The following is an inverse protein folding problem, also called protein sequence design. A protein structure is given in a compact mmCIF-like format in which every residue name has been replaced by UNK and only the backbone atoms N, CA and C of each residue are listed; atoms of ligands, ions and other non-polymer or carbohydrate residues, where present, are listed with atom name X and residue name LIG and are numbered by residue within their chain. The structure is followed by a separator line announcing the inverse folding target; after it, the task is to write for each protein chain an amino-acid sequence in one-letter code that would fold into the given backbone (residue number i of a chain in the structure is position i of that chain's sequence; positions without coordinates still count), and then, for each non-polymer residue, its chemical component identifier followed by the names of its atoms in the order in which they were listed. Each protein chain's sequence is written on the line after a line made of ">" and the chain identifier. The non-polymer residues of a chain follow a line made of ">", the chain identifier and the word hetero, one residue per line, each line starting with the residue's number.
data_IF_683518696395
#
_entry.id   IF_683518696395
#
_cell.length_a   1.000
_cell.length_b   1.000
_cell.length_c   1.000
_cell.angle_alpha   90.00
_cell.angle_beta   90.00
_cell.angle_gamma   90.00
#
_symmetry.space_group_name_H-M   'P 1'
#
loop_
_entity.id
_entity.type
_entity.pdbx_description
1 polymer ?
#
# COMPACT_ATOMS: atom_id res chain seq x y z
N UNK A 1 -10.76 -13.44 -73.45
CA UNK A 1 -10.62 -12.22 -72.92
C UNK A 1 -10.19 -11.99 -71.53
N UNK A 2 -8.85 -12.03 -71.11
CA UNK A 2 -8.31 -11.75 -70.07
C UNK A 2 -8.54 -10.84 -68.87
N UNK A 3 -9.33 -11.45 -67.72
CA UNK A 3 -9.26 -10.16 -66.88
C UNK A 3 -8.00 -10.25 -66.14
N UNK A 4 -7.76 -9.14 -65.65
CA UNK A 4 -6.55 -8.68 -64.53
C UNK A 4 -6.71 -8.12 -62.88
N UNK A 5 -6.82 -9.13 -62.42
CA UNK A 5 -6.92 -8.71 -60.55
C UNK A 5 -5.98 -7.84 -60.22
N UNK A 6 -6.02 -6.45 -60.14
CA UNK A 6 -4.93 -5.59 -59.57
C UNK A 6 -5.18 -6.24 -57.81
N UNK A 7 -4.40 -6.82 -57.67
CA UNK A 7 -3.98 -6.70 -56.26
C UNK A 7 -3.23 -5.65 -55.54
N UNK A 8 -3.98 -4.27 -55.00
CA UNK A 8 -3.71 -3.02 -54.17
C UNK A 8 -2.66 -4.33 -52.98
N UNK A 9 -2.09 -4.53 -52.72
CA UNK A 9 -1.12 -4.92 -51.76
C UNK A 9 -1.19 -3.82 -50.61
N UNK A 10 -2.25 -2.92 -49.61
CA UNK A 10 -2.02 -2.09 -48.81
C UNK A 10 -0.66 -3.09 -47.79
N UNK A 11 0.85 -2.09 -47.76
CA UNK A 11 1.95 -1.82 -46.95
C UNK A 11 1.01 -1.05 -45.60
N UNK A 12 1.05 -1.94 -45.07
CA UNK A 12 1.08 -1.55 -43.98
C UNK A 12 2.46 -0.99 -43.33
N UNK A 13 2.90 0.29 -43.35
CA UNK A 13 4.25 0.34 -43.02
C UNK A 13 4.30 0.71 -41.18
N UNK A 14 4.44 -0.73 -40.74
CA UNK A 14 4.16 -1.02 -38.81
C UNK A 14 5.67 0.04 -38.91
N UNK A 15 5.05 1.72 -39.08
CA UNK A 15 5.97 2.51 -38.00
C UNK A 15 6.41 1.57 -36.95
N UNK A 16 7.36 1.14 -36.20
CA UNK A 16 7.22 0.44 -35.42
C UNK A 16 8.31 1.61 -34.23
N UNK A 17 7.55 1.80 -33.36
CA UNK A 17 7.32 2.28 -32.26
C UNK A 17 9.36 2.48 -31.71
N UNK A 18 9.88 3.39 -32.70
CA UNK A 18 11.32 4.04 -32.29
C UNK A 18 11.18 4.59 -31.34
N UNK A 19 11.81 4.00 -30.18
CA UNK A 19 11.63 4.55 -28.78
C UNK A 19 12.81 5.66 -28.65
N UNK A 20 11.89 7.17 -28.70
CA UNK A 20 13.35 7.88 -28.10
C UNK A 20 12.63 8.58 -26.72
N UNK A 21 14.17 8.13 -25.90
CA UNK A 21 14.06 8.84 -24.58
C UNK A 21 15.34 9.83 -24.10
N UNK A 22 15.35 10.71 -23.14
CA UNK A 22 16.36 11.32 -22.63
C UNK A 22 16.34 12.13 -21.54
N UNK A 23 16.88 11.29 -20.28
CA UNK A 23 17.45 11.55 -19.10
C UNK A 23 18.71 11.85 -18.57
N UNK A 24 18.84 13.21 -17.66
CA UNK A 24 17.50 14.26 -17.61
C UNK A 24 16.79 14.87 -18.92
N UNK A 25 15.52 15.33 -18.58
CA UNK A 25 15.30 15.89 -19.89
C UNK A 25 16.03 17.06 -20.91
N UNK A 26 16.32 17.49 -21.62
CA UNK A 26 17.01 18.95 -22.34
C UNK A 26 16.08 19.56 -22.88
N UNK A 27 16.37 20.98 -22.75
CA UNK A 27 15.27 21.74 -23.31
C UNK A 27 15.13 21.57 -24.63
N UNK A 28 14.01 21.14 -25.05
CA UNK A 28 13.68 21.84 -26.74
C UNK A 28 14.09 19.96 -27.33
N UNK A 29 13.45 18.86 -26.58
CA UNK A 29 13.43 17.73 -26.94
C UNK A 29 11.99 17.52 -27.05
N UNK A 30 11.49 16.58 -27.66
CA UNK A 30 9.90 16.29 -28.31
C UNK A 30 9.93 14.65 -27.58
N UNK A 31 11.18 13.66 -26.99
CA UNK A 31 11.35 12.47 -26.86
C UNK A 31 10.20 12.12 -25.79
N UNK A 32 9.83 10.96 -26.14
CA UNK A 32 9.07 10.74 -24.98
C UNK A 32 9.76 10.37 -23.81
N UNK A 33 9.90 10.82 -22.84
CA UNK A 33 10.51 11.60 -21.21
C UNK A 33 9.61 10.58 -20.41
N UNK A 34 9.18 9.13 -20.54
CA UNK A 34 8.95 8.05 -19.56
C UNK A 34 10.48 7.21 -19.35
N UNK A 35 10.71 7.33 -17.92
CA UNK A 35 12.17 6.49 -17.50
C UNK A 35 11.44 4.81 -16.88
N UNK A 36 10.15 4.58 -17.41
CA UNK A 36 9.44 3.58 -17.07
C UNK A 36 9.35 2.58 -18.80
N UNK A 37 10.11 3.53 -19.23
CA UNK A 37 9.93 2.74 -20.50
C UNK A 37 10.48 1.43 -20.53
N UNK A 38 10.22 0.59 -21.37
CA UNK A 38 10.90 -1.00 -20.87
C UNK A 38 12.55 -0.61 -21.64
N UNK A 39 12.19 -0.13 -22.64
CA UNK A 39 14.02 0.21 -23.65
C UNK A 39 14.51 0.71 -23.07
N UNK A 40 14.16 1.26 -22.11
CA UNK A 40 15.14 1.92 -20.70
C UNK A 40 15.83 1.52 -20.18
N UNK A 41 14.76 0.64 -19.40
CA UNK A 41 14.91 -0.36 -18.54
C UNK A 41 16.22 -1.38 -18.74
N UNK A 42 16.10 -1.93 -20.04
CA UNK A 42 16.89 -2.51 -20.83
C UNK A 42 18.31 -2.36 -20.89
N UNK A 43 18.03 -0.70 -21.41
CA UNK A 43 19.26 0.00 -21.66
C UNK A 43 20.36 0.09 -20.32
N UNK A 44 19.67 0.71 -19.21
CA UNK A 44 20.16 0.83 -18.03
C UNK A 44 20.87 -0.50 -17.48
N UNK A 45 19.87 -1.85 -17.37
CA UNK A 45 20.10 -2.99 -16.84
C UNK A 45 21.79 -3.53 -17.70
N UNK A 46 21.75 -2.90 -19.31
CA UNK A 46 23.11 -4.11 -20.00
C UNK A 46 24.29 -2.65 -19.71
N UNK A 47 24.45 -1.58 -19.23
CA UNK A 47 25.49 -0.58 -18.57
C UNK A 47 25.73 -1.06 -17.28
N UNK A 48 25.14 -1.24 -16.55
CA UNK A 48 25.55 -1.38 -14.80
C UNK A 48 25.97 -3.10 -14.60
N UNK A 49 25.30 -3.94 -15.72
CA UNK A 49 26.22 -5.35 -15.73
C UNK A 49 27.09 -5.19 -16.28
N UNK A 50 27.48 -4.56 -17.29
CA UNK A 50 29.23 -4.69 -17.85
C UNK A 50 29.88 -3.21 -16.82
N UNK A 51 29.19 -2.58 -16.18
CA UNK A 51 30.13 -1.77 -14.77
C UNK A 51 30.60 -2.16 -13.91
N UNK A 52 29.17 -3.25 -13.45
CA UNK A 52 29.69 -4.65 -12.44
C UNK A 52 30.63 -4.91 -12.53
N UNK A 53 30.66 -5.53 -13.91
CA UNK A 53 31.36 -7.21 -14.04
C UNK A 53 32.95 -6.72 -14.28
N UNK A 54 33.30 -5.53 -14.99
CA UNK A 54 34.92 -4.67 -15.23
C UNK A 54 35.15 -4.02 -14.04
N UNK A 55 34.34 -3.22 -13.11
CA UNK A 55 34.62 -2.37 -12.47
C UNK A 55 34.39 -3.03 -10.84
N UNK A 56 34.29 -4.32 -10.88
CA UNK A 56 33.49 -4.40 -9.06
C UNK A 56 34.48 -3.52 -7.83
N UNK A 57 33.29 -3.13 -7.20
CA UNK A 57 33.63 -2.66 -5.77
C UNK A 57 34.65 -3.14 -4.99
N UNK A 58 35.66 -1.99 -4.91
CA UNK A 58 36.78 -2.32 -4.27
C UNK A 58 36.43 -2.77 -2.80
N UNK A 59 36.95 -4.23 -2.42
CA UNK A 59 36.92 -5.21 -0.72
C UNK A 59 36.74 -3.97 0.01
N UNK A 60 37.29 -2.81 0.01
CA UNK A 60 37.51 -1.54 1.27
C UNK A 60 36.50 -0.88 1.57
N UNK A 61 35.52 -1.01 -0.01
CA UNK A 61 33.83 -0.11 0.33
C UNK A 61 32.84 -1.14 0.91
N UNK A 62 33.23 -2.65 0.84
CA UNK A 62 31.93 -3.79 1.35
C UNK A 62 31.88 -3.48 2.94
N UNK A 63 30.50 -3.52 3.23
CA UNK A 63 30.65 -4.16 4.64
C UNK A 63 30.48 -5.29 4.83
N UNK A 64 31.32 -5.39 6.00
CA UNK A 64 31.55 -7.13 6.54
C UNK A 64 30.18 -8.07 6.28
N UNK A 65 29.24 -7.87 6.56
CA UNK A 65 27.89 -8.55 6.28
C UNK A 65 27.41 -8.69 4.95
N UNK A 66 27.85 -8.37 3.73
CA UNK A 66 27.34 -7.99 2.50
C UNK A 66 27.96 -9.20 1.79
N UNK A 67 26.97 -9.93 1.23
CA UNK A 67 27.29 -10.98 0.95
C UNK A 67 26.92 -12.29 1.48
N UNK A 68 26.10 -12.36 2.77
CA UNK A 68 26.09 -13.21 3.58
C UNK A 68 24.34 -13.90 3.60
N UNK A 69 23.74 -14.68 3.97
CA UNK A 69 22.85 -15.51 4.43
C UNK A 69 21.75 -14.44 4.86
N UNK A 70 22.38 -13.65 5.90
CA UNK A 70 21.32 -12.23 6.16
C UNK A 70 21.35 -11.42 5.43
N UNK A 71 22.54 -11.10 4.78
CA UNK A 71 22.61 -9.75 3.56
C UNK A 71 23.28 -10.11 1.99
N UNK A 72 22.06 -11.04 1.43
CA UNK A 72 22.42 -11.40 0.73
C UNK A 72 23.70 -10.24 -0.86
N UNK A 73 23.16 -9.16 -0.61
CA UNK A 73 23.08 -8.41 -2.01
C UNK A 73 24.83 -8.10 -1.23
N UNK A 74 25.48 -7.16 -2.54
CA UNK A 74 26.95 -6.71 -2.21
C UNK A 74 26.58 -5.55 -2.58
N UNK A 75 25.92 -4.87 -3.62
CA UNK A 75 25.68 -3.52 -4.58
C UNK A 75 24.38 -3.00 -4.66
N UNK A 76 24.59 -2.00 -4.22
CA UNK A 76 23.26 -0.72 -4.44
C UNK A 76 23.05 -0.27 -6.43
N UNK A 77 22.01 0.39 -6.28
CA UNK A 77 21.89 0.86 -7.75
C UNK A 77 21.01 2.31 -7.56
N UNK A 78 21.62 3.33 -7.71
CA UNK A 78 20.63 4.65 -7.53
C UNK A 78 20.54 4.56 -9.01
N UNK A 79 19.32 4.16 -9.17
CA UNK A 79 18.39 4.24 -10.83
C UNK A 79 17.91 6.33 -10.96
N UNK A 80 17.58 6.36 -12.57
CA UNK A 80 16.91 7.68 -12.58
C UNK A 80 15.82 7.90 -11.85
N UNK A 81 15.08 9.14 -11.04
CA UNK A 81 14.46 9.72 -10.65
C UNK A 81 13.25 9.60 -11.65
N UNK A 82 11.51 8.89 -10.76
CA UNK A 82 10.64 9.14 -11.93
C UNK A 82 10.58 7.53 -11.81
N UNK A 83 11.51 6.86 -12.07
CA UNK A 83 10.91 5.34 -11.58
C UNK A 83 10.15 4.39 -10.87
N UNK A 84 9.12 3.74 -11.62
CA UNK A 84 8.11 2.90 -10.56
C UNK A 84 9.25 1.62 -9.56
N UNK A 85 8.80 1.65 -8.77
CA UNK A 85 9.40 0.56 -7.35
C UNK A 85 9.80 -1.13 -8.44
N UNK A 86 8.51 -0.96 -9.01
CA UNK A 86 8.32 -2.30 -9.97
C UNK A 86 9.26 -2.28 -11.16
N UNK A 87 9.94 -1.17 -11.18
CA UNK A 87 10.68 -1.01 -12.89
C UNK A 87 12.13 -1.11 -12.06
N UNK A 88 12.56 -0.15 -10.91
CA UNK A 88 13.32 -0.42 -10.39
C UNK A 88 14.19 -2.02 -10.14
N UNK A 89 13.16 -2.36 -9.32
CA UNK A 89 13.72 -3.84 -9.41
C UNK A 89 13.40 -4.77 -10.47
N UNK A 90 12.57 -4.43 -11.76
CA UNK A 90 12.96 -5.20 -12.63
C UNK A 90 14.29 -4.82 -13.49
N UNK A 91 14.54 -3.47 -13.54
CA UNK A 91 16.38 -3.79 -13.14
C UNK A 91 17.19 -3.81 -12.89
N UNK A 92 17.15 -4.25 -11.87
CA UNK A 92 17.80 -4.97 -10.62
C UNK A 92 18.44 -6.28 -10.87
N UNK A 93 17.33 -7.13 -11.27
CA UNK A 93 17.32 -8.21 -11.43
C UNK A 93 17.75 -8.75 -12.67
N UNK A 94 17.37 -7.96 -13.66
CA UNK A 94 18.02 -7.96 -14.66
C UNK A 94 19.67 -7.83 -15.05
N UNK A 95 20.39 -7.00 -13.75
CA UNK A 95 21.91 -7.09 -13.70
C UNK A 95 22.26 -8.67 -12.71
N UNK A 96 21.64 -8.95 -12.25
CA UNK A 96 21.94 -10.03 -10.95
C UNK A 96 21.25 -10.44 -9.42
N UNK A 97 21.58 -11.19 -8.91
CA UNK A 97 20.93 -11.28 -7.64
C UNK A 97 21.50 -10.71 -6.50
N UNK A 98 23.03 -10.40 -6.87
CA UNK A 98 23.99 -9.88 -5.46
C UNK A 98 23.62 -8.35 -5.79
N UNK A 99 22.38 -7.39 -6.84
CA UNK A 99 22.09 -6.17 -6.75
C UNK A 99 20.90 -5.73 -6.47
N UNK A 100 20.64 -4.52 -5.54
CA UNK A 100 19.42 -4.59 -4.86
C UNK A 100 19.58 -2.81 -5.79
N UNK A 101 18.57 -2.01 -5.46
CA UNK A 101 17.96 -0.75 -5.52
C UNK A 101 18.35 0.24 -4.93
N UNK A 102 18.84 0.84 -4.47
CA UNK A 102 19.16 2.13 -3.94
C UNK A 102 18.14 2.50 -3.27
N UNK A 103 17.91 2.22 -1.36
CA UNK A 103 17.03 2.80 -0.41
C UNK A 103 17.50 2.41 1.22
N UNK A 104 16.90 3.26 1.96
CA UNK A 104 17.74 3.63 3.04
C UNK A 104 17.95 1.99 3.58
N UNK A 105 17.84 0.71 3.91
CA UNK A 105 18.59 -0.17 4.09
C UNK A 105 19.92 -0.92 3.39
N UNK A 106 20.07 -0.11 2.23
CA UNK A 106 21.17 -0.14 1.30
C UNK A 106 22.19 0.83 0.95
N UNK A 107 22.01 2.02 2.02
CA UNK A 107 22.15 3.12 1.69
C UNK A 107 24.19 3.31 1.81
N UNK A 108 24.62 1.98 2.75
CA UNK A 108 26.06 1.55 3.35
C UNK A 108 26.75 1.06 2.71
N UNK A 109 25.92 0.36 1.39
CA UNK A 109 26.27 -0.56 0.19
C UNK A 109 27.03 0.28 -0.89
N UNK A 110 28.41 -0.24 -1.22
CA UNK A 110 29.11 0.58 -2.56
C UNK A 110 27.67 0.93 -3.16
N UNK A 111 27.28 2.11 -4.06
CA UNK A 111 26.13 2.45 -4.93
C UNK A 111 26.71 2.51 -6.30
N UNK A 112 26.07 2.03 -7.08
CA UNK A 112 25.69 2.64 -8.70
C UNK A 112 25.25 3.52 -9.01
N UNK A 113 25.59 4.57 -9.33
CA UNK A 113 24.82 5.73 -9.91
C UNK A 113 24.68 5.63 -11.09
N UNK A 114 23.35 5.82 -11.82
CA UNK A 114 22.89 6.02 -13.50
C UNK A 114 22.64 7.45 -13.52
N UNK A 115 23.30 8.68 -13.94
CA UNK A 115 23.06 9.53 -14.20
C UNK A 115 22.08 9.98 -15.02
N UNK A 116 22.32 9.64 -16.57
CA UNK A 116 21.96 9.85 -17.94
C UNK A 116 21.59 8.45 -18.60
N UNK A 117 20.66 8.50 -19.13
CA UNK A 117 19.88 7.44 -20.39
C UNK A 117 19.43 8.60 -21.59
N UNK A 118 20.19 8.67 -22.72
CA UNK A 118 20.03 9.18 -23.98
C UNK A 118 19.96 7.51 -24.92
N UNK A 119 18.63 7.47 -25.53
CA UNK A 119 18.12 7.06 -26.74
C UNK A 119 17.33 6.81 -27.61
N UNK A 120 17.83 6.89 -29.20
CA UNK A 120 17.47 7.14 -30.15
C UNK A 120 17.31 6.21 -30.99
N UNK A 121 16.05 5.40 -30.75
CA UNK A 121 15.72 4.04 -32.10
C UNK A 121 16.13 3.12 -31.49
N UNK A 122 17.79 2.52 -32.11
CA UNK A 122 18.44 1.43 -31.75
C UNK A 122 20.04 1.59 -31.03
N UNK A 123 19.87 2.82 -30.78
CA UNK A 123 21.26 3.52 -29.74
C UNK A 123 20.94 3.68 -28.53
N UNK A 124 21.97 3.76 -27.73
CA UNK A 124 21.62 4.27 -26.10
C UNK A 124 22.90 4.98 -25.73
N UNK A 125 22.60 5.89 -25.38
CA UNK A 125 24.17 6.09 -24.41
C UNK A 125 23.88 6.59 -22.76
N UNK A 126 24.30 5.50 -22.05
CA UNK A 126 24.27 5.74 -20.39
C UNK A 126 25.49 5.94 -19.42
N UNK A 127 25.02 6.74 -19.29
CA UNK A 127 26.23 7.29 -17.72
C UNK A 127 26.14 6.61 -16.66
N UNK A 128 26.74 6.20 -16.41
CA UNK A 128 27.18 5.36 -15.05
C UNK A 128 28.78 5.42 -14.28
N UNK A 129 27.94 5.87 -13.36
CA UNK A 129 29.10 6.32 -11.88
C UNK A 129 29.41 5.04 -11.19
N UNK A 130 30.73 3.94 -10.91
CA UNK A 130 30.90 3.47 -10.15
C UNK A 130 32.11 3.86 -8.91
N UNK A 131 31.62 3.45 -7.79
CA UNK A 131 32.67 3.52 -6.75
C UNK A 131 33.85 3.52 -6.88
N UNK A 132 34.75 4.09 -6.88
CA UNK A 132 36.36 3.82 -6.49
C UNK A 132 37.33 4.28 -5.23
N UNK A 133 38.25 3.67 -5.05
CA UNK A 133 39.16 4.59 -3.90
C UNK A 133 40.25 4.93 -5.00
N UNK A 134 40.97 5.95 -4.34
CA UNK A 134 41.90 7.02 -4.87
C UNK A 134 43.30 5.91 -4.10
N UNK A 135 44.24 6.08 -4.73
CA UNK A 135 45.79 6.26 -4.34
C UNK A 135 45.50 6.52 -2.72
N UNK A 136 44.79 7.76 -2.56
CA UNK A 136 45.33 8.27 -0.79
C UNK A 136 43.96 7.60 -0.17
N UNK A 137 43.35 6.34 -0.80
CA UNK A 137 42.25 6.09 0.34
C UNK A 137 41.22 6.63 0.36
N UNK A 138 40.74 7.70 -0.78
CA UNK A 138 39.70 8.04 -0.62
C UNK A 138 39.06 7.85 -1.19
N UNK A 139 37.27 7.85 -0.86
CA UNK A 139 35.96 7.23 -1.78
C UNK A 139 35.56 8.44 -2.71
N UNK A 140 35.69 8.27 -4.10
CA UNK A 140 34.98 9.25 -4.89
C UNK A 140 34.51 8.20 -5.96
N UNK A 141 33.91 8.49 -7.12
CA UNK A 141 32.97 8.02 -8.14
C UNK A 141 33.81 8.16 -9.34
N UNK A 142 33.95 7.28 -10.07
CA UNK A 142 34.23 7.48 -11.47
C UNK A 142 33.17 7.25 -12.83
N UNK A 143 32.91 7.92 -13.43
CA UNK A 143 31.66 8.16 -14.33
C UNK A 143 32.29 7.39 -15.86
N UNK A 144 31.69 6.11 -16.41
CA UNK A 144 31.88 5.70 -17.71
C UNK A 144 30.78 5.71 -18.90
N UNK A 145 30.89 6.24 -19.56
CA UNK A 145 29.46 6.46 -20.60
C UNK A 145 29.60 5.12 -21.23
N UNK A 146 28.76 4.27 -21.29
CA UNK A 146 28.39 3.05 -22.50
C UNK A 146 27.76 3.42 -23.65
N UNK A 147 27.93 3.32 -24.89
CA UNK A 147 27.72 3.29 -25.90
C UNK A 147 26.79 2.44 -26.50
N UNK A 148 25.63 2.14 -26.16
CA UNK A 148 25.25 0.94 -26.73
C UNK A 148 24.07 0.64 -27.88
N UNK A 149 24.57 -0.36 -29.03
CA UNK A 149 23.45 -0.53 -29.71
C UNK A 149 22.11 -1.76 -29.46
N UNK A 150 21.17 -1.57 -29.68
CA UNK A 150 20.05 -2.72 -29.76
C UNK A 150 18.86 -1.67 -30.56
N UNK A 151 17.83 -1.84 -29.94
CA UNK A 151 16.50 -1.64 -30.23
C UNK A 151 15.48 -2.54 -30.01
N UNK A 152 15.01 -3.28 -30.78
CA UNK A 152 13.85 -4.33 -30.43
C UNK A 152 14.55 -5.77 -30.66
N UNK A 153 15.86 -5.70 -31.16
CA UNK A 153 17.23 -6.86 -29.99
C UNK A 153 17.55 -6.53 -28.75
N UNK A 154 18.02 -7.15 -27.97
CA UNK A 154 18.90 -6.86 -26.58
C UNK A 154 20.30 -5.83 -26.84
N UNK A 155 20.04 -5.10 -26.03
CA UNK A 155 21.11 -4.15 -26.37
C UNK A 155 22.31 -4.63 -26.18
N UNK A 156 23.43 -4.48 -26.45
CA UNK A 156 25.22 -4.76 -25.79
C UNK A 156 26.02 -3.41 -26.38
N UNK A 157 27.10 -3.47 -25.53
CA UNK A 157 27.73 -2.46 -25.34
C UNK A 157 28.76 -2.38 -26.72
N UNK A 158 29.27 -1.48 -27.35
CA UNK A 158 29.56 -1.23 -28.08
C UNK A 158 30.94 -0.49 -28.30
N UNK A 159 30.77 0.89 -27.25
CA UNK A 159 31.39 1.59 -26.63
C UNK A 159 31.50 1.95 -25.40
N UNK A 160 32.77 2.17 -24.82
CA UNK A 160 33.09 2.52 -23.45
C UNK A 160 33.91 3.79 -23.50
N UNK A 161 33.63 4.89 -22.28
CA UNK A 161 34.17 6.27 -22.11
C UNK A 161 34.74 6.71 -20.83
N UNK A 162 35.59 6.25 -20.58
CA UNK A 162 35.93 6.33 -19.12
C UNK A 162 36.59 7.70 -19.06
N UNK A 163 36.33 8.35 -17.79
CA UNK A 163 36.50 9.75 -17.32
C UNK A 163 37.36 9.96 -15.81
N UNK A 164 37.71 10.55 -16.07
CA UNK A 164 38.77 10.89 -14.45
C UNK A 164 37.90 10.62 -13.27
N UNK A 165 38.41 9.84 -12.64
CA UNK A 165 37.75 10.05 -11.40
C UNK A 165 37.71 11.07 -10.51
N UNK A 166 36.34 11.62 -9.86
CA UNK A 166 35.79 12.83 -9.51
C UNK A 166 35.70 13.73 -10.57
N UNK A 167 35.85 13.67 -11.77
CA UNK A 167 35.87 14.78 -12.78
C UNK A 167 34.41 14.99 -13.19
N UNK A 168 33.65 14.35 -12.65
CA UNK A 168 32.09 14.68 -12.58
C UNK A 168 31.44 14.14 -11.27
N UNK A 169 30.13 15.11 -10.60
CA UNK A 169 29.58 15.10 -9.24
C UNK A 169 28.48 13.85 -9.39
N UNK A 170 28.18 12.73 -8.30
CA UNK A 170 27.06 11.84 -8.58
C UNK A 170 25.80 12.26 -8.85
N UNK A 171 24.99 11.93 -9.57
CA UNK A 171 23.55 12.44 -9.44
C UNK A 171 23.10 12.35 -7.93
N UNK A 172 22.33 12.88 -7.29
CA UNK A 172 21.51 12.85 -6.22
C UNK A 172 20.84 11.56 -5.91
N UNK A 173 21.18 10.87 -4.65
CA UNK A 173 20.31 9.57 -3.80
C UNK A 173 19.18 9.53 -4.37
N UNK A 174 18.76 9.16 -4.97
CA UNK A 174 17.20 8.38 -5.48
C UNK A 174 16.67 7.12 -4.55
N UNK A 175 16.00 6.82 -3.68
CA UNK A 175 15.65 5.99 -3.30
C UNK A 175 14.15 5.09 -3.39
N UNK A 176 14.30 3.86 -3.81
CA UNK A 176 13.44 3.64 -4.29
C UNK A 176 12.58 2.41 -2.89
N UNK A 177 11.88 2.73 -2.44
CA UNK A 177 11.52 1.28 -1.93
C UNK A 177 10.64 0.12 -2.55
N UNK A 178 11.55 -1.07 -2.06
CA UNK A 178 11.29 -2.13 -2.39
C UNK A 178 10.07 -2.90 -2.71
N UNK A 179 9.09 -3.14 -3.78
CA UNK A 179 7.80 -3.42 -3.95
C UNK A 179 7.55 -4.58 -2.60
N UNK A 180 8.33 -5.72 -2.38
CA UNK A 180 8.22 -6.53 -1.43
C UNK A 180 7.57 -6.15 0.16
N UNK A 181 8.72 -4.81 0.22
CA UNK A 181 8.12 -3.96 1.75
C UNK A 181 6.99 -3.15 1.71
N UNK A 182 6.71 -2.24 0.42
CA UNK A 182 5.47 -1.86 0.63
C UNK A 182 4.63 -2.75 0.49
N UNK A 183 4.55 -3.98 0.30
CA UNK A 183 3.32 -5.18 0.65
C UNK A 183 3.37 -6.15 1.76
N UNK A 184 4.50 -6.17 2.56
CA UNK A 184 4.45 -6.24 3.83
C UNK A 184 3.95 -5.00 4.62
N UNK A 185 4.08 -4.13 4.59
CA UNK A 185 3.52 -2.74 5.17
C UNK A 185 1.83 -3.15 5.09
N UNK A 186 1.51 -3.19 3.60
CA UNK A 186 0.52 -3.00 3.60
C UNK A 186 -0.48 -4.13 3.99
N UNK A 187 0.46 -5.77 3.86
CA UNK A 187 -0.64 -6.29 4.76
C UNK A 187 -0.73 -6.49 5.91
N UNK A 188 0.37 -5.87 6.58
CA UNK A 188 0.54 -4.92 8.39
C UNK A 188 -0.40 -4.62 8.49
N UNK A 189 -0.66 -3.65 7.79
CA UNK A 189 -1.70 -2.87 7.86
C UNK A 189 -3.36 -3.00 8.15
N UNK A 190 -3.82 -4.06 6.97
CA UNK A 190 -4.33 -4.98 7.03
C UNK A 190 -4.68 -6.05 8.08
N UNK A 191 -3.85 -6.35 8.13
CA UNK A 191 -3.77 -7.17 9.53
C UNK A 191 -4.50 -6.31 11.17
N UNK A 192 -3.98 -5.63 11.04
CA UNK A 192 -4.69 -4.34 11.90
C UNK A 192 -5.85 -3.89 11.80
N UNK A 193 -6.57 -3.63 10.80
CA UNK A 193 -7.61 -3.10 10.05
C UNK A 193 -8.83 -4.27 10.90
N UNK A 194 -8.34 -5.79 10.26
CA UNK A 194 -8.90 -7.03 10.47
C UNK A 194 -9.13 -7.05 12.08
N UNK A 195 -7.82 -7.15 12.86
CA UNK A 195 -7.87 -6.87 14.07
C UNK A 195 -8.93 -6.21 14.81
N UNK A 196 -8.82 -4.85 14.54
CA UNK A 196 -9.76 -3.92 15.53
C UNK A 196 -11.12 -3.87 15.21
N UNK A 197 -11.26 -4.75 13.33
CA UNK A 197 -13.11 -4.81 13.57
C UNK A 197 -13.41 -6.28 14.32
N UNK A 198 -12.11 -7.22 14.93
CA UNK A 198 -12.47 -8.33 15.32
C UNK A 198 -13.08 -8.03 16.32
N UNK A 199 -11.97 -6.87 17.74
CA UNK A 199 -12.42 -6.50 18.54
C UNK A 199 -13.39 -6.03 18.81
N UNK A 200 -13.77 -4.93 17.85
CA UNK A 200 -14.89 -4.09 18.09
C UNK A 200 -16.13 -5.14 18.22
N UNK A 201 -16.18 -6.31 17.24
CA UNK A 201 -17.55 -7.24 16.83
C UNK A 201 -17.40 -7.47 18.30
N UNK A 202 -16.24 -8.26 18.83
CA UNK A 202 -16.15 -8.99 20.73
C UNK A 202 -16.93 -8.14 21.28
N UNK A 203 -16.74 -6.67 21.35
CA UNK A 203 -16.75 -5.45 22.74
C UNK A 203 -18.68 -5.50 22.35
N UNK A 204 -19.06 -4.89 20.86
CA UNK A 204 -20.51 -5.29 20.37
C UNK A 204 -21.35 -6.93 21.19
N UNK A 205 -20.60 -7.58 20.81
CA UNK A 205 -21.56 -9.17 21.56
C UNK A 205 -21.58 -9.12 22.83
N UNK A 206 -20.18 -8.64 23.64
CA UNK A 206 -20.00 -8.71 25.27
C UNK A 206 -21.05 -7.48 25.54
N UNK A 207 -21.42 -6.35 25.28
CA UNK A 207 -22.41 -5.36 25.18
C UNK A 207 -23.66 -5.76 25.44
N UNK A 208 -24.41 -6.79 24.17
CA UNK A 208 -25.27 -7.21 23.70
C UNK A 208 -25.36 -8.17 24.94
N UNK A 209 -24.53 -9.22 25.55
CA UNK A 209 -25.06 -10.04 26.09
C UNK A 209 -24.87 -9.53 27.91
N UNK A 210 -24.58 -8.50 27.96
CA UNK A 210 -24.64 -7.90 29.43
C UNK A 210 -26.15 -7.46 29.36
N UNK A 211 -26.60 -6.52 28.26
CA UNK A 211 -28.00 -5.70 27.85
C UNK A 211 -28.82 -6.90 28.56
N UNK A 212 -28.30 -8.28 27.68
CA UNK A 212 -30.05 -9.40 27.57
C UNK A 212 -29.45 -9.96 29.38
N UNK A 213 -28.44 -10.59 29.86
CA UNK A 213 -28.38 -10.51 31.48
C UNK A 213 -29.46 -9.95 32.20
N UNK A 214 -28.70 -8.29 31.98
CA UNK A 214 -29.51 -7.15 32.89
C UNK A 214 -31.04 -7.31 32.57
N UNK A 215 -31.39 -7.71 31.27
CA UNK A 215 -33.02 -7.47 31.07
C UNK A 215 -33.37 -9.18 31.06
N UNK A 216 -32.74 -10.04 31.52
CA UNK A 216 -33.40 -11.47 32.06
C UNK A 216 -33.77 -11.14 33.93
N UNK A 217 -32.41 -10.57 33.94
CA UNK A 217 -32.85 -10.19 35.51
C UNK A 217 -33.67 -9.20 35.96
N UNK A 218 -34.13 -8.27 35.09
CA UNK A 218 -34.95 -7.39 35.49
C UNK A 218 -36.47 -8.24 35.23
N UNK A 219 -36.86 -9.05 34.28
CA UNK A 219 -38.10 -9.90 34.29
C UNK A 219 -37.78 -11.05 35.57
N UNK A 220 -36.83 -11.50 35.91
CA UNK A 220 -36.87 -12.24 36.75
C UNK A 220 -37.65 -11.63 38.60
N UNK A 221 -36.85 -10.28 38.70
CA UNK A 221 -37.28 -9.32 39.44
C UNK A 221 -38.71 -9.00 39.37
N UNK A 222 -39.12 -8.81 38.17
CA UNK A 222 -40.92 -8.45 38.40
C UNK A 222 -41.49 -9.83 38.60
N UNK A 223 -40.98 -10.46 37.97
CA UNK A 223 -41.89 -11.77 38.13
C UNK A 223 -41.76 -12.27 39.69
N UNK A 224 -40.67 -12.14 40.57
CA UNK A 224 -40.54 -12.39 42.02
C UNK A 224 -41.34 -11.45 42.54
N UNK A 225 -41.43 -10.21 42.15
CA UNK A 225 -42.53 -9.22 42.92
C UNK A 225 -43.88 -9.42 42.49
N UNK A 226 -44.88 -9.77 41.79
CA UNK A 226 -45.78 -10.51 41.58
C UNK A 226 -46.40 -11.81 42.27
N UNK A 227 -44.97 -12.49 42.55
CA UNK A 227 -45.39 -13.95 42.98
C UNK A 227 -45.92 -13.57 44.55
N UNK A 228 -44.76 -12.23 45.08
CA UNK A 228 -45.06 -11.67 46.31
C UNK A 228 -46.36 -11.19 46.58
N UNK A 229 -46.89 -10.63 45.56
CA UNK A 229 -48.20 -9.71 45.54
C UNK A 229 -49.51 -10.78 45.81
N UNK A 230 -49.06 -11.91 44.86
CA UNK A 230 -49.65 -12.86 45.00
C UNK A 230 -50.17 -13.67 46.21
N UNK A 231 -49.01 -13.54 47.24
CA UNK A 231 -48.75 -14.12 48.49
C UNK A 231 -49.58 -13.88 49.51
N UNK A 232 -49.48 -12.22 49.20
CA UNK A 232 -50.02 -10.86 50.27
C UNK A 232 -51.60 -11.65 50.51
N UNK A 233 -51.81 -11.60 51.57
CA UNK A 233 -52.91 -12.50 52.17
C UNK A 233 -54.11 -11.37 51.71
N UNK A 234 -55.08 -11.70 51.05
CA UNK A 234 -56.28 -10.78 50.27
C UNK A 234 -57.01 -10.09 51.74
N UNK A 235 -56.63 -9.12 52.30
CA UNK A 235 -57.23 -8.10 53.31
C UNK A 235 -58.30 -8.78 53.72
N UNK A 236 -58.32 -9.19 55.01
CA UNK A 236 -59.85 -9.73 55.74
C UNK A 236 -60.82 -8.96 55.38
N UNK A 237 -62.15 -9.39 55.01
CA UNK A 237 -62.69 -8.42 54.48
C UNK A 237 -63.00 -7.45 55.74
N UNK A 238 -63.15 -6.27 55.39
CA UNK A 238 -63.40 -5.21 56.29
C UNK A 238 -64.70 -5.86 57.36
N UNK A 239 -64.85 -5.32 58.13
CA UNK A 239 -66.17 -6.29 59.21
C UNK A 239 -67.69 -5.45 58.35
N UNK A 240 -67.79 -6.02 57.98
CA UNK A 240 -69.29 -5.58 57.38
C UNK A 240 -69.91 -4.07 58.22
N UNK A 241 -70.36 -3.29 57.41
CA UNK A 241 -70.95 -1.86 57.94
C UNK A 241 -71.79 -2.38 59.18
N UNK A 242 -71.72 -1.97 60.64
CA UNK A 242 -72.44 -2.20 61.24
C UNK A 242 -73.84 -2.07 60.76
N UNK A 243 -74.97 -2.46 60.43
CA UNK A 243 -76.42 -1.85 60.11
C UNK A 243 -76.84 -0.58 61.12
N UNK A 244 -77.11 0.67 59.67
CA UNK A 244 -77.13 1.55 60.26
C UNK A 244 -78.27 1.70 61.22
N UNK A 245 -78.23 2.69 62.35
CA UNK A 245 -79.37 2.62 63.62
C UNK A 245 -80.85 2.98 62.45
N UNK A 246 -81.73 1.80 62.60
CA UNK A 246 -83.05 2.55 61.68
C UNK A 246 -83.60 3.49 62.11
N UNK A 247 -83.68 4.58 61.14
CA UNK A 247 -84.37 5.66 61.59
C UNK A 247 -85.66 5.65 62.31
N UNK A 248 -85.10 6.34 63.64
CA UNK A 248 -86.69 6.07 64.81
C UNK A 248 -88.05 6.32 63.48
N UNK A 249 -88.60 5.86 63.60
CA UNK A 249 -90.05 5.71 63.09
C UNK A 249 -90.97 7.25 63.44
N UNK A 250 -91.10 8.02 62.67
CA UNK A 250 -91.59 9.24 63.77
C UNK A 250 -93.08 8.66 63.58
N UNK A 251 -93.32 9.01 65.24
CA UNK A 251 -94.73 8.75 65.73
C UNK A 251 -95.94 9.12 64.78
N UNK A 252 -96.86 8.48 64.97
CA UNK A 252 -97.59 8.55 64.06
C UNK A 252 -98.57 10.23 64.16
N UNK A 253 -98.29 10.82 63.38
CA UNK A 253 -98.88 12.39 63.44
C UNK A 253 -100.21 12.51 63.66
N UNK A 254 -101.07 11.78 64.37
CA UNK A 254 -102.69 11.86 64.30
C UNK A 254 -102.89 13.09 63.80
N UNK A 255 -103.72 13.26 62.37
CA UNK A 255 -104.61 14.32 62.32
C UNK A 255 -105.64 13.86 61.08
N UNK A 256 -106.16 14.86 60.94
CA UNK A 256 -107.94 13.89 60.53
C UNK A 256 -107.95 14.28 59.21
N UNK A 257 -108.97 13.91 58.12
CA UNK A 257 -109.97 14.09 57.71
C UNK A 257 -109.93 15.33 56.54
N UNK A 258 -109.91 14.61 55.09
CA UNK A 258 -110.85 15.82 54.23
C UNK A 258 -111.18 15.36 53.09
N UNK A 259 -111.75 14.13 52.31
CA UNK A 259 -113.25 14.60 51.85
C UNK A 259 -112.35 14.85 50.34
N UNK A 260 -113.57 14.00 49.17
CA UNK A 260 -113.86 14.39 48.11
C UNK A 260 -112.48 14.48 46.76
N UNK A 261 -112.85 14.08 46.01
CA UNK A 261 -113.88 13.19 45.18
C UNK A 261 -113.36 13.78 43.59
N UNK A 262 -114.16 12.85 43.10
CA UNK A 262 -114.25 12.70 41.32
C UNK A 262 -113.20 13.03 40.33
#
# INVERSE_FOLDING_TARGET
>A
MAAAAALVGGGVVLGGCAGYATYPPSSGQIAANDPNGRIVERAMAVALRDAIERNPPPAELMPRDAGTAIRPHRIAVNLLPGLTPENAERVTSQIGPDVIGLWSQSADLPTYHVSRVWLRGGRASVDVFHPVVTRRGERTTQMVTYDLSGGLTTFSVVRRREWAAGAFEPPEAFEYTPTSVLAARAAEEEARRVSEEIARREAEAAERQRAREEAAAARAAERAERERQAQEPEPEPEPEPEPDPEPDEPEPDVSPDTLGGR
#
